data_IF_640925166188
#
_entry.id   IF_640925166188
#
_cell.length_a   1.000
_cell.length_b   1.000
_cell.length_c   1.000
_cell.angle_alpha   90.00
_cell.angle_beta   90.00
_cell.angle_gamma   90.00
#
_symmetry.space_group_name_H-M   'P 1'
#
loop_
_entity.id
_entity.type
_entity.pdbx_description
1 polymer ?
#
# COMPACT_ATOMS: atom_id res chain seq x y z
N UNK A 1 14.66 8.73 -24.26
CA UNK A 1 13.13 9.59 -23.93
C UNK A 1 12.32 9.19 -23.89
N UNK A 2 12.00 8.47 -22.75
CA UNK A 2 10.86 7.74 -22.01
C UNK A 2 10.48 7.36 -20.31
N UNK A 3 11.85 7.29 -20.12
CA UNK A 3 12.26 6.48 -18.62
C UNK A 3 11.55 7.46 -17.73
N UNK A 4 12.51 8.70 -17.67
CA UNK A 4 11.42 9.35 -16.56
C UNK A 4 10.14 9.69 -16.43
N UNK A 5 9.31 9.88 -17.66
CA UNK A 5 7.37 9.95 -17.87
C UNK A 5 6.70 8.60 -17.07
N UNK A 6 7.35 7.91 -17.85
CA UNK A 6 7.28 6.04 -17.53
C UNK A 6 7.35 6.07 -15.94
N UNK A 7 7.80 6.36 -15.15
CA UNK A 7 8.30 6.38 -13.68
C UNK A 7 7.14 7.11 -13.07
N UNK A 8 7.07 8.08 -13.71
CA UNK A 8 6.29 8.95 -12.86
C UNK A 8 4.45 8.48 -12.71
N UNK A 9 4.08 7.58 -14.07
CA UNK A 9 3.03 7.11 -14.59
C UNK A 9 2.71 6.31 -13.73
N UNK A 10 4.01 4.91 -13.71
CA UNK A 10 3.86 3.93 -12.96
C UNK A 10 3.67 4.53 -11.31
N UNK A 11 4.41 5.54 -10.56
CA UNK A 11 4.28 5.91 -9.37
C UNK A 11 2.66 6.96 -9.12
N UNK A 12 2.32 7.30 -9.90
CA UNK A 12 0.87 7.93 -10.17
C UNK A 12 0.44 7.02 -10.05
N UNK A 13 0.26 5.32 -10.45
CA UNK A 13 -0.51 4.33 -10.91
C UNK A 13 -0.40 3.76 -9.28
N UNK A 14 0.71 3.23 -8.93
CA UNK A 14 1.15 2.88 -7.77
C UNK A 14 0.39 3.79 -6.69
N UNK A 15 0.52 5.09 -6.65
CA UNK A 15 -0.59 5.58 -5.31
C UNK A 15 -2.38 5.27 -5.83
N UNK A 16 -2.56 5.56 -6.86
CA UNK A 16 -3.83 5.63 -7.03
C UNK A 16 -4.51 4.28 -6.65
N UNK A 17 -4.12 3.15 -7.11
CA UNK A 17 -4.82 2.05 -6.89
C UNK A 17 -4.22 1.74 -5.22
N UNK A 18 -3.09 2.01 -4.86
CA UNK A 18 -3.06 1.76 -3.66
C UNK A 18 -3.90 2.76 -2.30
N UNK A 19 -4.42 3.77 -2.78
CA UNK A 19 -5.17 4.53 -1.94
C UNK A 19 -6.51 3.76 -1.92
N UNK A 20 -6.96 3.27 -3.45
CA UNK A 20 -8.59 2.68 -3.16
C UNK A 20 -8.10 1.45 -2.86
N UNK A 21 -7.25 0.47 -2.46
CA UNK A 21 -6.54 -0.56 -1.84
C UNK A 21 -6.79 -0.88 -0.27
N UNK A 22 -6.35 0.46 0.25
CA UNK A 22 -6.29 0.72 1.59
C UNK A 22 -7.78 1.34 2.00
N UNK A 23 -8.11 1.85 1.33
CA UNK A 23 -10.04 1.99 1.36
C UNK A 23 -10.60 1.22 1.69
N UNK A 24 -10.57 0.19 1.32
CA UNK A 24 -11.16 -1.35 1.50
C UNK A 24 -11.02 -1.64 2.75
N UNK A 25 -10.02 -1.58 3.33
CA UNK A 25 -10.00 -1.66 5.09
C UNK A 25 -11.21 -1.65 5.57
N UNK A 26 -12.01 -0.04 5.23
CA UNK A 26 -13.01 -0.08 5.96
C UNK A 26 -14.33 -0.78 6.20
N UNK A 27 -14.34 -1.45 5.07
CA UNK A 27 -15.45 -2.95 5.43
C UNK A 27 -14.64 -4.07 5.75
N UNK A 28 -13.64 -4.22 6.02
CA UNK A 28 -13.12 -5.42 6.27
C UNK A 28 -13.09 -5.55 8.08
N UNK A 29 -13.01 -4.01 8.57
CA UNK A 29 -12.75 -3.09 10.04
C UNK A 29 -14.87 -3.15 10.19
N UNK A 30 -15.63 -2.74 9.52
CA UNK A 30 -16.65 -2.88 9.73
C UNK A 30 -17.30 -4.55 9.97
N UNK A 31 -16.76 -5.84 9.48
CA UNK A 31 -17.34 -6.83 9.13
C UNK A 31 -16.36 -7.51 10.90
N UNK A 32 -15.29 -7.29 10.64
CA UNK A 32 -14.71 -8.03 11.60
C UNK A 32 -15.17 -7.40 13.27
N UNK A 33 -15.18 -5.96 13.23
CA UNK A 33 -16.18 -5.40 14.41
C UNK A 33 -17.57 -5.50 14.79
N UNK A 34 -17.99 -6.08 13.48
CA UNK A 34 -19.64 -6.14 13.43
C UNK A 34 -20.55 -5.27 13.17
N UNK A 35 -19.79 -4.17 13.23
CA UNK A 35 -20.77 -2.52 12.84
C UNK A 35 -20.90 -1.93 11.57
N UNK A 36 -21.75 -1.05 11.44
CA UNK A 36 -22.52 -0.56 10.19
C UNK A 36 -20.85 0.05 9.68
N UNK A 37 -20.60 0.16 7.81
CA UNK A 37 -19.89 1.14 7.45
C UNK A 37 -19.69 2.41 8.23
N UNK A 38 -20.41 3.14 8.49
CA UNK A 38 -19.90 4.59 8.92
C UNK A 38 -19.79 4.82 10.21
N UNK A 39 -19.43 3.74 11.15
CA UNK A 39 -18.83 3.71 12.21
C UNK A 39 -17.56 3.42 11.99
N UNK A 40 -17.31 2.46 10.96
CA UNK A 40 -15.89 1.84 10.25
C UNK A 40 -15.13 2.91 9.73
N UNK A 41 -15.90 4.05 9.47
CA UNK A 41 -15.04 5.14 8.27
C UNK A 41 -14.88 5.95 9.79
N UNK A 42 -15.24 6.33 10.73
CA UNK A 42 -14.86 6.92 11.92
C UNK A 42 -13.67 6.67 12.04
N UNK A 43 -13.59 5.10 12.78
CA UNK A 43 -12.39 4.08 13.02
C UNK A 43 -11.10 4.18 12.17
N UNK A 44 -11.53 3.95 10.91
CA UNK A 44 -10.78 4.31 9.71
C UNK A 44 -9.77 5.19 9.52
N UNK A 45 -10.50 6.41 9.96
CA UNK A 45 -10.25 8.20 9.85
C UNK A 45 -9.40 8.71 11.21
N UNK A 46 -9.68 7.50 12.59
CA UNK A 46 -8.65 8.05 13.44
C UNK A 46 -7.67 7.52 13.25
N UNK A 47 -7.38 6.58 12.47
CA UNK A 47 -5.61 5.33 12.70
C UNK A 47 -5.13 6.71 11.64
N UNK A 48 -4.17 7.53 11.68
CA UNK A 48 -3.81 8.38 10.93
C UNK A 48 -2.62 8.00 9.86
N UNK A 49 -2.31 6.46 10.60
CA UNK A 49 -1.29 5.43 9.39
C UNK A 49 -1.72 4.72 8.82
N UNK A 50 -1.15 4.19 7.20
CA UNK A 50 -1.44 2.73 7.20
C UNK A 50 -1.37 1.82 8.34
N UNK A 51 0.34 1.74 8.73
CA UNK A 51 0.23 0.70 9.17
C UNK A 51 -0.49 0.66 10.34
N UNK A 52 -0.93 1.48 11.38
CA UNK A 52 -1.99 1.76 12.37
C UNK A 52 -3.17 0.85 12.05
N UNK A 53 -3.46 1.23 10.80
CA UNK A 53 -5.46 0.26 10.03
C UNK A 53 -4.85 -1.04 9.70
N UNK A 54 -3.32 -1.64 9.31
CA UNK A 54 -3.32 -2.96 9.16
C UNK A 54 -3.33 -3.66 10.34
N UNK A 55 -2.31 -3.18 11.44
CA UNK A 55 -2.23 -3.30 12.66
C UNK A 55 -3.93 -3.76 13.64
N UNK A 56 -4.86 -2.92 13.32
CA UNK A 56 -5.98 -3.25 14.00
C UNK A 56 -6.67 -4.01 13.41
N UNK A 57 -6.88 -4.05 11.78
CA UNK A 57 -7.23 -5.13 11.54
C UNK A 57 -6.81 -6.99 11.28
N UNK A 58 -5.50 -6.66 11.55
CA UNK A 58 -4.94 -7.97 11.95
C UNK A 58 -5.42 -8.26 13.33
N UNK A 59 -5.16 -7.62 14.20
CA UNK A 59 -5.93 -7.71 15.53
C UNK A 59 -7.02 -7.81 15.81
N UNK A 60 -8.21 -7.34 15.06
CA UNK A 60 -9.10 -7.72 15.28
C UNK A 60 -9.81 -9.07 14.43
N UNK A 61 -8.85 -9.40 13.61
CA UNK A 61 -8.91 -10.72 12.95
C UNK A 61 -8.14 -11.94 13.93
N UNK A 62 -7.45 -11.57 14.56
CA UNK A 62 -6.89 -12.83 15.81
C UNK A 62 -7.88 -12.94 17.14
N UNK A 63 -9.12 -12.06 17.20
CA UNK A 63 -10.31 -12.37 18.06
C UNK A 63 -11.05 -13.66 18.15
N UNK A 64 -10.74 -14.44 19.31
CA UNK A 64 -11.89 -15.55 19.30
C UNK A 64 -13.02 -16.28 18.74
N UNK A 65 -13.68 -14.59 18.43
CA UNK A 65 -14.82 -15.20 17.70
C UNK A 65 -14.90 -15.01 15.94
N UNK A 66 -13.57 -14.64 15.68
CA UNK A 66 -13.21 -14.66 14.60
C UNK A 66 -13.37 -15.89 13.81
N UNK A 67 -13.78 -16.33 12.79
CA UNK A 67 -13.80 -17.83 12.32
C UNK A 67 -12.27 -17.88 11.73
N UNK A 68 -11.52 -18.70 11.79
CA UNK A 68 -10.28 -19.57 11.54
C UNK A 68 -10.13 -19.09 10.00
N UNK A 69 -11.28 -19.06 8.95
CA UNK A 69 -10.88 -18.80 7.27
C UNK A 69 -10.60 -17.36 7.42
N UNK A 70 -11.43 -16.77 8.35
CA UNK A 70 -11.69 -15.49 8.10
C UNK A 70 -10.77 -14.92 8.53
N UNK A 71 -10.17 -15.08 9.84
CA UNK A 71 -8.88 -14.71 10.23
C UNK A 71 -7.52 -15.04 9.18
N UNK A 72 -7.16 -15.80 8.54
CA UNK A 72 -6.04 -16.76 7.98
C UNK A 72 -6.45 -15.95 6.94
N UNK A 73 -7.22 -15.38 5.94
CA UNK A 73 -7.42 -14.80 4.87
C UNK A 73 -7.11 -13.44 5.31
N UNK A 74 -7.63 -12.47 5.95
CA UNK A 74 -7.51 -11.28 6.42
C UNK A 74 -5.96 -11.05 6.02
N UNK A 75 -5.42 -12.32 7.29
CA UNK A 75 -4.01 -12.07 7.54
C UNK A 75 -2.93 -12.62 6.69
N UNK A 76 -3.05 -13.03 5.45
CA UNK A 76 -2.40 -13.60 4.07
C UNK A 76 -2.79 -11.95 3.26
N UNK A 77 -4.01 -11.38 3.51
CA UNK A 77 -4.16 -9.96 2.51
C UNK A 77 -3.24 -8.66 3.22
N UNK A 78 -3.26 -8.59 4.68
CA UNK A 78 -2.39 -7.78 5.52
C UNK A 78 -1.28 -7.98 5.19
N UNK A 79 -0.18 -8.93 5.07
CA UNK A 79 0.46 -9.28 5.05
C UNK A 79 1.28 -8.85 3.67
N UNK A 80 0.73 -9.41 2.44
CA UNK A 80 0.72 -8.70 1.37
C UNK A 80 1.27 -7.18 0.80
N UNK A 81 -0.57 -6.40 1.46
CA UNK A 81 -0.42 -5.37 1.72
C UNK A 81 0.71 -4.37 2.72
N UNK A 82 1.53 -4.96 3.60
CA UNK A 82 2.45 -4.53 4.32
C UNK A 82 4.16 -4.72 3.63
N UNK A 83 3.86 -5.57 2.66
CA UNK A 83 4.80 -5.82 1.48
C UNK A 83 4.83 -4.69 0.86
N UNK A 84 4.03 -4.45 0.24
CA UNK A 84 3.44 -3.57 -1.31
C UNK A 84 3.65 -1.83 -0.41
N UNK A 85 3.16 -1.88 0.65
CA UNK A 85 3.58 -0.65 1.97
C UNK A 85 5.13 -0.30 1.93
N UNK A 86 5.91 -0.83 2.10
CA UNK A 86 7.40 -0.60 1.58
C UNK A 86 7.95 -0.17 0.29
N UNK A 87 6.96 -0.94 -0.81
CA UNK A 87 7.77 -0.64 -1.88
C UNK A 87 6.95 0.65 -2.35
N UNK A 88 6.12 1.30 -2.16
CA UNK A 88 5.24 2.36 -1.73
C UNK A 88 5.78 3.28 -1.81
N UNK A 89 6.42 3.44 -0.19
CA UNK A 89 7.15 4.00 -0.04
C UNK A 89 8.13 4.54 -0.27
N UNK A 90 9.27 2.98 -0.41
CA UNK A 90 9.98 3.38 -1.58
C UNK A 90 10.22 4.42 -2.19
N UNK A 91 9.22 4.62 -3.29
CA UNK A 91 8.79 5.02 -4.74
C UNK A 91 8.14 6.86 -4.50
N UNK A 92 7.52 6.94 -2.95
CA UNK A 92 7.25 7.84 -2.73
C UNK A 92 8.44 8.77 -2.07
N UNK A 93 9.23 8.12 -1.56
CA UNK A 93 10.70 9.31 -0.73
C UNK A 93 12.13 8.79 -1.52
N UNK A 94 11.89 8.85 -2.54
CA UNK A 94 12.64 8.97 -3.51
C UNK A 94 12.77 10.42 -3.80
N UNK A 95 14.57 10.64 -4.43
CA UNK A 95 14.33 11.63 -5.13
C UNK A 95 14.95 11.79 -6.45
N UNK A 96 14.00 12.05 -7.28
CA UNK A 96 14.17 11.85 -8.69
C UNK A 96 15.40 12.77 -8.82
N UNK A 97 16.22 12.23 -9.15
CA UNK A 97 17.58 13.20 -10.12
C UNK A 97 17.25 13.71 -11.36
N UNK A 98 17.68 14.78 -12.02
CA UNK A 98 17.71 15.24 -13.04
C UNK A 98 18.73 15.41 -13.76
N UNK A 99 19.12 15.39 -15.05
CA UNK A 99 20.54 15.54 -15.57
C UNK A 99 20.59 16.88 -16.18
N UNK A 100 21.48 17.58 -17.09
CA UNK A 100 21.97 18.75 -17.67
C UNK A 100 21.15 19.17 -18.58
N UNK A 101 20.22 17.93 -18.89
CA UNK A 101 19.20 17.93 -20.05
C UNK A 101 17.98 18.21 -20.00
N UNK A 102 17.73 17.93 -18.40
CA UNK A 102 16.22 18.25 -17.87
C UNK A 102 15.53 16.56 -18.04
N UNK A 103 16.55 15.43 -18.32
CA UNK A 103 15.80 14.41 -17.86
C UNK A 103 16.13 13.58 -16.97
N UNK A 104 15.05 12.75 -15.94
CA UNK A 104 15.19 12.24 -15.10
C UNK A 104 16.37 10.73 -15.58
N UNK A 105 17.65 11.00 -15.13
CA UNK A 105 18.67 10.46 -15.29
C UNK A 105 18.87 8.99 -13.90
N UNK A 106 18.58 9.18 -12.93
CA UNK A 106 18.22 8.41 -11.55
C UNK A 106 17.65 8.80 -10.71
N UNK A 107 17.11 7.50 -10.06
CA UNK A 107 16.32 7.90 -8.63
C UNK A 107 16.90 7.60 -8.02
N UNK A 108 17.88 8.63 -7.31
CA UNK A 108 18.50 8.70 -5.61
C UNK A 108 17.78 8.30 -4.79
N UNK A 109 17.59 7.21 -4.44
CA UNK A 109 17.10 6.74 -3.32
C UNK A 109 17.57 7.52 -1.64
N UNK A 110 16.54 8.24 -1.40
CA UNK A 110 16.85 9.31 -0.69
C UNK A 110 16.34 8.80 0.95
N UNK A 111 17.34 8.04 1.53
CA UNK A 111 17.48 7.74 2.62
C UNK A 111 19.12 8.96 2.70
N UNK A 112 18.94 9.95 3.11
CA UNK A 112 19.96 10.36 4.46
C UNK A 112 20.27 9.81 5.46
N UNK A 113 20.84 8.59 5.52
CA UNK A 113 21.85 8.05 6.74
C UNK A 113 22.25 9.18 7.54
N UNK A 114 21.84 9.15 8.45
CA UNK A 114 22.85 9.99 9.71
C UNK A 114 23.52 9.19 10.39
N UNK A 115 24.55 9.37 10.20
CA UNK A 115 25.53 7.95 10.86
C UNK A 115 26.01 9.04 12.71
N UNK A 116 26.41 8.74 13.72
CA UNK A 116 27.14 9.08 14.52
C UNK A 116 27.76 9.86 14.70
N UNK A 117 28.36 10.67 13.15
CA UNK A 117 28.85 11.84 13.05
C UNK A 117 29.40 12.41 11.50
N UNK A 118 28.34 11.74 10.68
CA UNK A 118 28.23 12.03 9.34
C UNK A 118 26.50 12.02 8.88
N UNK A 119 26.15 12.83 8.08
CA UNK A 119 25.62 12.54 7.36
C UNK A 119 25.30 12.41 5.74
N UNK A 120 25.11 10.57 5.55
CA UNK A 120 25.78 10.23 4.14
C UNK A 120 24.25 10.17 3.40
N UNK A 121 24.42 10.70 1.92
CA UNK A 121 23.76 10.21 1.06
C UNK A 121 23.13 8.94 1.26
N UNK A 122 22.14 8.06 0.54
CA UNK A 122 21.51 6.86 1.15
C UNK A 122 22.31 5.86 -0.65
N UNK A 123 21.59 4.82 -0.28
CA UNK A 123 21.71 4.09 -1.58
C UNK A 123 21.66 4.41 -2.77
N UNK A 124 22.35 5.06 -4.42
CA UNK A 124 21.62 5.78 -5.13
C UNK A 124 21.73 4.43 -6.21
N UNK A 125 19.96 3.87 -6.24
CA UNK A 125 19.84 2.92 -7.49
C UNK A 125 19.26 3.59 -8.88
N UNK A 126 20.29 3.11 -9.59
CA UNK A 126 20.26 3.18 -11.17
C UNK A 126 18.71 2.74 -11.81
N UNK A 127 17.68 3.74 -11.87
CA UNK A 127 16.61 3.59 -11.99
C UNK A 127 16.58 2.76 -13.85
N UNK A 128 16.88 1.84 -14.06
CA UNK A 128 16.85 0.85 -14.60
C UNK A 128 15.60 -0.03 -15.34
N UNK A 129 15.71 -0.95 -16.59
CA UNK A 129 14.57 -2.14 -16.57
C UNK A 129 13.95 -2.45 -15.66
N UNK A 130 15.03 -3.03 -14.70
CA UNK A 130 14.70 -4.04 -13.46
C UNK A 130 13.97 -3.37 -12.81
N UNK A 131 14.30 -2.36 -12.30
CA UNK A 131 13.78 -1.25 -11.26
C UNK A 131 11.95 -0.85 -11.70
N UNK A 132 11.97 -0.35 -13.47
CA UNK A 132 10.85 -0.34 -13.90
C UNK A 132 10.13 -1.90 -13.82
N UNK A 133 10.51 -2.96 -14.07
CA UNK A 133 9.80 -3.85 -13.79
C UNK A 133 9.33 -3.68 -12.45
N UNK A 134 9.95 -4.09 -11.58
CA UNK A 134 9.80 -3.79 -9.90
C UNK A 134 8.89 -2.90 -9.50
N UNK A 135 8.34 -2.05 -9.99
CA UNK A 135 7.59 -0.73 -10.04
C UNK A 135 6.18 -1.66 -10.60
N UNK A 136 5.88 -1.97 -11.97
CA UNK A 136 5.39 -2.44 -12.92
C UNK A 136 4.83 -3.56 -11.60
N UNK A 137 5.33 -4.73 -11.34
CA UNK A 137 4.84 -5.51 -10.61
C UNK A 137 3.99 -5.18 -9.47
N UNK A 138 4.43 -4.35 -8.35
CA UNK A 138 4.13 -3.57 -7.52
C UNK A 138 2.79 -3.15 -7.50
N UNK A 139 2.54 -2.43 -8.81
CA UNK A 139 1.29 -2.31 -9.18
C UNK A 139 0.22 -3.27 -9.53
N UNK A 140 0.53 -4.34 -10.19
CA UNK A 140 -0.51 -5.33 -10.39
C UNK A 140 -0.07 -6.20 -9.31
N UNK A 141 0.43 -6.44 -8.28
CA UNK A 141 0.57 -6.66 -6.93
C UNK A 141 -0.80 -6.45 -5.77
N UNK A 142 -0.76 -5.27 -5.81
CA UNK A 142 -1.87 -3.81 -5.45
C UNK A 142 -2.66 -4.30 -5.87
N UNK A 143 -3.41 -4.26 -7.25
CA UNK A 143 -4.20 -4.63 -7.72
C UNK A 143 -5.10 -5.56 -7.29
N UNK A 144 -4.18 -6.68 -7.63
CA UNK A 144 -4.46 -8.06 -7.71
C UNK A 144 -5.06 -8.45 -5.68
N UNK A 145 -4.01 -7.85 -4.34
CA UNK A 145 -4.57 -7.44 -3.21
C UNK A 145 -6.57 -6.78 -3.17
N UNK A 146 -6.16 -5.72 -4.26
CA UNK A 146 -7.48 -5.29 -4.34
C UNK A 146 -8.83 -6.20 -4.52
N UNK A 147 -8.46 -6.90 -5.73
CA UNK A 147 -9.80 -7.79 -6.21
C UNK A 147 -9.85 -8.63 -5.02
N UNK A 148 -9.07 -8.79 -4.39
CA UNK A 148 -8.78 -10.45 -3.11
C UNK A 148 -9.78 -9.91 -2.44
N UNK A 149 -9.50 -8.73 -1.78
CA UNK A 149 -10.05 -7.70 -1.07
C UNK A 149 -11.76 -7.53 -1.26
N UNK A 150 -11.76 -7.46 -2.62
CA UNK A 150 -13.79 -7.18 -3.02
C UNK A 150 -14.20 -8.74 -2.87
N UNK A 151 -13.55 -9.58 -3.16
CA UNK A 151 -14.26 -11.28 -3.09
C UNK A 151 -14.38 -11.42 -2.10
N UNK A 152 -13.27 -10.99 -0.67
CA UNK A 152 -13.38 -11.46 0.41
C UNK A 152 -14.53 -10.69 1.35
N UNK A 153 -14.93 -9.15 0.86
CA UNK A 153 -16.06 -8.27 1.51
C UNK A 153 -17.43 -8.74 0.71
N UNK A 154 -17.34 -8.95 -0.66
CA UNK A 154 -19.00 -9.42 -0.93
C UNK A 154 -19.49 -10.83 -1.02
N UNK A 155 -17.89 -11.73 -0.22
CA UNK A 155 -18.54 -12.98 0.40
C UNK A 155 -19.27 -13.08 1.99
N UNK A 156 -19.02 -11.74 1.93
CA UNK A 156 -19.35 -11.03 3.38
C UNK A 156 -21.04 -11.13 3.41
N UNK A 157 -22.11 -11.48 4.89
CA UNK A 157 -23.04 -11.65 4.66
C UNK A 157 -24.05 -9.75 4.98
N UNK A 158 -23.16 -9.09 5.24
CA UNK A 158 -23.04 -7.90 6.05
C UNK A 158 -22.40 -6.53 4.76
N UNK A 159 -22.41 -7.10 3.72
CA UNK A 159 -22.25 -6.25 2.79
C UNK A 159 -23.40 -6.08 2.01
N UNK A 160 -23.29 -4.36 1.18
CA UNK A 160 -24.34 -3.67 0.72
C UNK A 160 -23.70 -3.34 -0.57
N UNK A 161 -23.93 -3.42 -1.95
CA UNK A 161 -23.00 -2.79 -3.38
C UNK A 161 -23.90 -1.44 -3.15
N UNK A 162 -24.79 -1.13 -2.42
CA UNK A 162 -25.30 0.26 -2.43
C UNK A 162 -24.51 1.15 -2.05
N UNK A 163 -23.72 0.39 -1.13
CA UNK A 163 -23.15 1.57 -0.19
C UNK A 163 -21.41 1.77 -0.74
N UNK A 164 -21.07 1.27 -2.01
CA UNK A 164 -19.75 1.48 -2.87
C UNK A 164 -20.07 3.33 -3.04
#
# INVERSE_FOLDING_TARGET
MAAAQDVLLLVGRLNYVWTNTESLLIYVIAHLLGVEKDAAIVVFLTLNTTRARIDLTERLAKLPRIPTETRDEVLAITERLKQQSKMRNKYNHCIYSVDEQGEISSTQLMRLVEGEKDVRYGKVEQLDAREMERLDNAVREITEISKRLWTFIRSRPNFDERSI
#
